data_IF_599175482052
#
_entry.id   IF_599175482052
#
_cell.length_a   1.000
_cell.length_b   1.000
_cell.length_c   1.000
_cell.angle_alpha   90.00
_cell.angle_beta   90.00
_cell.angle_gamma   90.00
#
_symmetry.space_group_name_H-M   'P 1'
#
loop_
_entity.id
_entity.type
_entity.pdbx_description
1 polymer ?
#
# COMPACT_ATOMS: atom_id res chain seq x y z
N UNK A 1 5.46 20.61 -14.46
CA UNK A 1 5.01 19.03 -14.11
C UNK A 1 6.11 18.54 -14.54
N UNK A 2 6.99 17.70 -14.17
CA UNK A 2 8.13 17.43 -14.79
C UNK A 2 8.36 15.64 -14.91
N UNK A 3 8.06 15.55 -15.84
CA UNK A 3 8.22 13.88 -16.96
C UNK A 3 9.70 13.06 -16.92
N UNK A 4 9.41 12.67 -16.58
CA UNK A 4 10.86 11.43 -16.25
C UNK A 4 11.29 10.42 -17.68
N UNK A 5 12.02 10.79 -18.17
CA UNK A 5 12.17 10.53 -19.88
C UNK A 5 13.66 11.56 -20.41
N UNK A 6 14.49 10.91 -21.14
CA UNK A 6 15.45 11.71 -22.12
C UNK A 6 14.83 12.83 -22.88
N UNK A 7 14.68 14.33 -22.36
CA UNK A 7 14.32 15.27 -22.67
C UNK A 7 15.07 15.62 -24.33
N UNK A 8 14.26 15.61 -25.16
CA UNK A 8 14.72 16.80 -26.46
C UNK A 8 13.48 17.25 -26.38
N UNK A 9 13.98 18.58 -26.15
CA UNK A 9 12.94 19.69 -25.92
C UNK A 9 12.48 20.37 -26.91
N UNK A 10 11.64 20.01 -27.96
CA UNK A 10 11.67 21.11 -29.44
C UNK A 10 10.67 22.25 -28.28
N UNK A 11 11.81 23.66 -29.06
CA UNK A 11 12.00 24.97 -28.85
C UNK A 11 10.66 25.38 -29.73
N UNK A 12 9.67 24.58 -30.49
CA UNK A 12 8.85 24.78 -31.62
C UNK A 12 7.64 24.24 -31.72
N UNK A 13 7.68 23.26 -30.90
CA UNK A 13 6.03 22.49 -31.35
C UNK A 13 5.17 22.12 -29.64
N UNK A 14 5.85 22.24 -28.75
CA UNK A 14 5.49 22.28 -27.32
C UNK A 14 5.31 20.54 -26.89
N UNK A 15 5.39 19.83 -27.59
CA UNK A 15 5.65 18.25 -27.64
C UNK A 15 6.64 17.60 -26.29
N UNK A 16 6.18 16.57 -26.29
CA UNK A 16 7.32 15.79 -25.45
C UNK A 16 7.19 14.56 -26.16
N UNK A 17 8.61 13.99 -26.88
CA UNK A 17 8.76 12.96 -27.18
C UNK A 17 9.47 11.96 -26.06
N UNK A 18 8.29 10.72 -26.04
CA UNK A 18 8.71 9.39 -25.35
C UNK A 18 9.26 8.13 -26.03
N UNK A 19 10.11 8.03 -26.45
CA UNK A 19 10.82 7.16 -27.55
C UNK A 19 9.95 6.66 -28.38
N UNK A 20 8.88 6.01 -28.51
CA UNK A 20 7.87 5.40 -29.49
C UNK A 20 6.83 6.54 -29.45
N UNK A 21 6.75 7.71 -28.78
CA UNK A 21 5.24 8.69 -29.18
C UNK A 21 5.36 10.14 -28.28
N UNK A 22 4.72 10.91 -28.88
CA UNK A 22 4.66 12.08 -28.64
C UNK A 22 3.54 12.25 -28.02
N UNK A 23 4.29 13.18 -26.75
CA UNK A 23 2.75 13.71 -25.67
C UNK A 23 2.84 15.26 -25.79
N UNK A 24 1.35 15.43 -25.92
CA UNK A 24 1.32 16.82 -25.74
C UNK A 24 0.36 17.10 -24.42
N UNK A 25 1.33 17.80 -23.75
CA UNK A 25 0.97 18.47 -22.49
C UNK A 25 -0.03 19.47 -22.27
N UNK A 26 -0.84 20.01 -23.16
CA UNK A 26 -1.92 21.05 -22.88
C UNK A 26 -3.16 20.52 -23.13
N UNK A 27 -3.29 19.25 -24.20
CA UNK A 27 -3.93 18.32 -23.83
C UNK A 27 -3.99 16.95 -23.11
N UNK A 28 -3.24 16.70 -22.49
CA UNK A 28 -2.83 15.59 -21.72
C UNK A 28 -2.55 14.20 -22.11
N UNK A 29 -2.49 14.02 -23.53
CA UNK A 29 -2.01 12.86 -24.04
C UNK A 29 -1.77 12.65 -25.42
N UNK A 30 -0.96 11.03 -25.76
CA UNK A 30 -0.34 10.83 -26.63
C UNK A 30 -0.94 11.49 -28.12
N UNK A 31 -0.50 12.24 -28.60
CA UNK A 31 -0.46 12.72 -29.86
C UNK A 31 -0.94 11.71 -31.27
N UNK A 32 0.19 10.55 -31.30
CA UNK A 32 0.03 9.38 -32.20
C UNK A 32 -0.26 8.15 -31.04
N UNK A 33 -1.13 7.02 -31.75
CA UNK A 33 -1.11 5.84 -30.92
C UNK A 33 0.02 5.10 -30.30
N UNK A 34 -0.52 4.09 -29.57
CA UNK A 34 0.38 3.50 -29.26
C UNK A 34 0.06 2.05 -30.19
N UNK A 35 1.38 0.94 -30.34
CA UNK A 35 1.55 -0.48 -30.88
C UNK A 35 -0.21 -1.40 -30.71
N UNK A 36 -0.94 -1.67 -31.62
CA UNK A 36 -1.70 -2.31 -31.62
C UNK A 36 -1.65 -3.47 -30.87
N UNK A 37 -0.67 -3.78 -30.52
CA UNK A 37 0.24 -5.25 -30.13
C UNK A 37 -0.59 -4.95 -28.58
N UNK A 38 -0.25 -3.70 -27.54
CA UNK A 38 -0.36 -3.18 -26.37
C UNK A 38 -2.08 -3.21 -26.05
N UNK A 39 -3.00 -3.01 -26.57
CA UNK A 39 -4.12 -2.94 -26.77
C UNK A 39 -4.94 -4.15 -25.52
N UNK A 40 -5.45 -3.90 -24.56
CA UNK A 40 -5.77 -4.36 -23.85
C UNK A 40 -4.87 -5.65 -22.55
N UNK A 41 -3.89 -5.51 -22.92
CA UNK A 41 -2.89 -6.26 -22.17
C UNK A 41 -3.02 -6.19 -20.62
N UNK A 42 -3.05 -5.10 -20.23
CA UNK A 42 -3.16 -4.47 -18.64
C UNK A 42 -4.84 -4.83 -17.92
N UNK A 43 -5.55 -5.70 -18.88
CA UNK A 43 -7.19 -6.14 -18.94
C UNK A 43 -7.89 -5.01 -18.22
N UNK A 44 -7.61 -3.60 -18.44
CA UNK A 44 -8.65 -2.64 -18.21
C UNK A 44 -9.09 -2.01 -19.23
N UNK A 45 -10.38 -1.70 -19.22
CA UNK A 45 -11.01 -0.55 -20.78
C UNK A 45 -10.25 0.68 -20.97
N UNK A 46 -9.22 0.94 -20.07
CA UNK A 46 -8.56 2.39 -20.40
C UNK A 46 -7.15 1.89 -21.16
N UNK A 47 -7.16 0.50 -21.19
CA UNK A 47 -5.56 -0.18 -21.68
C UNK A 47 -5.92 -0.95 -23.14
N UNK A 48 -7.26 -0.05 -23.64
CA UNK A 48 -7.70 0.30 -24.77
C UNK A 48 -7.90 1.46 -25.67
N UNK A 49 -7.42 2.15 -24.84
CA UNK A 49 -6.92 3.90 -25.01
C UNK A 49 -5.43 3.81 -25.74
N UNK A 50 -5.54 3.65 -26.75
CA UNK A 50 -3.82 3.88 -27.31
C UNK A 50 -3.58 5.43 -27.34
N UNK A 51 -4.00 6.38 -27.01
CA UNK A 51 -4.36 7.98 -27.10
C UNK A 51 -3.93 8.12 -25.36
N UNK A 52 -4.45 7.82 -24.56
CA UNK A 52 -4.18 7.68 -23.18
C UNK A 52 -2.78 7.69 -22.36
N UNK A 53 -2.13 8.94 -21.52
CA UNK A 53 -1.22 8.73 -20.68
C UNK A 53 -1.30 8.36 -19.35
N UNK A 54 -0.43 7.41 -19.36
CA UNK A 54 -0.90 6.78 -17.71
C UNK A 54 -2.06 6.17 -17.26
N UNK A 55 -2.79 5.46 -18.20
CA UNK A 55 -3.84 4.99 -17.97
C UNK A 55 -5.05 6.22 -17.34
N UNK A 56 -4.61 7.69 -17.90
CA UNK A 56 -5.42 8.18 -17.24
C UNK A 56 -5.40 8.82 -15.85
N UNK A 57 -4.00 8.09 -15.07
CA UNK A 57 -3.73 8.01 -13.94
C UNK A 57 -1.92 8.61 -13.95
N UNK A 58 -1.68 9.76 -14.79
CA UNK A 58 -0.41 10.34 -14.18
C UNK A 58 0.40 10.67 -12.83
N UNK A 59 -0.74 10.69 -11.91
CA UNK A 59 0.13 10.78 -10.34
C UNK A 59 -0.06 8.92 -10.12
N UNK A 60 -0.19 8.24 -10.67
CA UNK A 60 0.16 6.68 -10.56
C UNK A 60 1.08 5.80 -11.36
N UNK A 61 1.37 6.12 -11.95
CA UNK A 61 2.00 5.72 -13.42
C UNK A 61 2.87 6.83 -14.06
N UNK A 62 3.74 7.13 -14.75
CA UNK A 62 4.50 7.31 -15.65
C UNK A 62 4.79 6.10 -16.86
N UNK A 63 4.65 6.33 -18.08
CA UNK A 63 5.36 5.90 -19.06
C UNK A 63 6.68 6.47 -19.18
N UNK A 64 7.74 5.81 -19.17
CA UNK A 64 9.29 6.12 -19.21
C UNK A 64 9.76 6.17 -21.06
N UNK A 65 8.61 4.46 -21.54
CA UNK A 65 8.99 4.62 -22.34
C UNK A 65 8.26 4.71 -24.04
N UNK A 66 7.44 5.21 -23.44
CA UNK A 66 6.10 5.63 -24.76
C UNK A 66 5.07 4.29 -24.93
N UNK A 67 5.02 3.49 -23.68
CA UNK A 67 4.40 1.84 -24.22
C UNK A 67 3.51 1.86 -22.93
N UNK A 68 3.74 0.61 -21.86
CA UNK A 68 3.33 0.27 -20.93
C UNK A 68 3.21 1.11 -20.19
N UNK A 69 2.40 2.59 -19.47
CA UNK A 69 3.33 2.90 -18.12
C UNK A 69 3.39 1.79 -16.66
N UNK A 70 3.92 2.68 -16.47
CA UNK A 70 5.03 1.87 -14.87
C UNK A 70 4.21 2.67 -13.94
N UNK A 71 3.98 1.93 -12.78
CA UNK A 71 3.55 2.60 -11.21
C UNK A 71 4.02 3.39 -10.97
N UNK A 72 4.35 4.86 -10.64
CA UNK A 72 4.55 5.64 -10.20
C UNK A 72 4.08 6.38 -9.65
N UNK A 73 3.71 5.86 -7.71
CA UNK A 73 2.96 6.83 -7.17
C UNK A 73 3.30 8.28 -6.89
N UNK A 74 2.76 9.10 -7.45
CA UNK A 74 2.87 10.72 -7.66
C UNK A 74 2.82 11.10 -5.49
N UNK A 75 3.14 10.37 -4.85
CA UNK A 75 3.53 10.78 -3.21
C UNK A 75 4.91 11.16 -3.40
N UNK A 76 5.54 10.90 -4.07
CA UNK A 76 7.11 11.11 -4.22
C UNK A 76 7.46 13.08 -4.23
N UNK A 77 6.45 13.92 -5.28
CA UNK A 77 6.61 15.59 -5.20
C UNK A 77 5.95 15.99 -4.42
N UNK A 78 5.09 15.52 -3.15
CA UNK A 78 4.84 16.73 -2.12
C UNK A 78 6.08 17.18 -1.19
N UNK A 79 6.84 15.33 -1.08
CA UNK A 79 7.85 16.03 0.14
C UNK A 79 8.67 14.84 -0.33
N UNK A 80 9.83 15.25 -0.13
CA UNK A 80 11.31 14.29 0.00
C UNK A 80 11.64 12.63 -0.09
N UNK A 81 12.20 11.90 -0.45
CA UNK A 81 13.11 10.64 -0.14
C UNK A 81 12.26 10.05 1.01
N UNK A 82 12.33 10.97 1.99
CA UNK A 82 11.42 10.94 3.22
C UNK A 82 10.27 10.30 3.22
N UNK A 83 9.22 10.63 2.36
CA UNK A 83 7.57 10.08 2.33
C UNK A 83 7.97 8.63 1.35
N UNK A 84 8.84 8.18 0.84
CA UNK A 84 8.81 6.80 0.24
C UNK A 84 8.77 6.01 1.85
N UNK A 85 10.23 6.11 2.10
CA UNK A 85 9.90 4.94 3.56
C UNK A 85 9.29 4.93 4.04
N UNK A 86 8.20 5.90 4.79
CA UNK A 86 7.06 5.96 5.28
C UNK A 86 5.89 5.28 4.77
N UNK A 87 5.68 5.43 3.50
CA UNK A 87 5.02 4.53 2.75
C UNK A 87 4.76 3.10 2.59
N UNK A 88 6.21 2.81 2.53
CA UNK A 88 6.75 1.62 1.56
C UNK A 88 6.12 0.36 1.64
N UNK A 89 4.81 0.34 2.58
CA UNK A 89 4.44 -0.65 2.68
C UNK A 89 2.80 -0.62 1.43
N UNK A 90 2.53 0.52 2.06
CA UNK A 90 0.73 0.81 0.61
C UNK A 90 1.09 0.91 -0.29
N UNK A 91 2.45 1.25 -0.43
CA UNK A 91 2.98 1.33 -1.95
C UNK A 91 2.94 -0.18 -2.46
N UNK A 92 3.91 -0.66 -1.94
CA UNK A 92 3.94 -2.70 -2.26
C UNK A 92 2.80 -3.05 -2.33
N UNK A 93 2.07 -3.05 -1.47
CA UNK A 93 0.23 -3.22 -1.69
C UNK A 93 -0.41 -3.10 -2.88
N UNK A 94 -0.06 -1.77 -3.47
CA UNK A 94 -0.85 -1.37 -4.35
C UNK A 94 -0.10 -1.78 -5.72
N UNK A 95 1.46 -1.88 -5.90
CA UNK A 95 1.67 -2.43 -6.57
C UNK A 95 1.50 -4.10 -6.89
N UNK A 96 1.17 -4.47 -5.84
CA UNK A 96 0.84 -6.16 -6.21
C UNK A 96 -0.79 -6.24 -6.74
N UNK A 97 -1.75 -5.35 -6.36
CA UNK A 97 -3.03 -4.88 -6.98
C UNK A 97 -3.27 -5.06 -8.96
N UNK A 98 -2.03 -4.06 -9.40
CA UNK A 98 -1.61 -4.45 -10.51
C UNK A 98 -1.20 -5.56 -11.12
N UNK A 99 0.14 -5.67 -10.82
CA UNK A 99 0.49 -7.03 -11.23
C UNK A 99 0.61 -8.15 -10.37
N UNK A 100 0.58 -8.41 -10.02
CA UNK A 100 0.58 -9.63 -9.12
C UNK A 100 -0.52 -9.94 -8.51
N UNK A 101 -1.75 -9.66 -8.20
CA UNK A 101 -3.31 -10.10 -8.03
C UNK A 101 -3.46 -10.59 -9.60
N UNK A 102 -2.79 -10.26 -10.75
CA UNK A 102 -2.78 -10.97 -12.28
C UNK A 102 -2.79 -12.36 -11.73
N UNK A 103 -1.55 -13.12 -11.15
CA UNK A 103 -1.02 -14.21 -10.94
C UNK A 103 -1.78 -15.01 -9.78
N UNK A 104 -1.69 -14.32 -8.52
CA UNK A 104 -2.47 -15.35 -7.44
C UNK A 104 -3.43 -14.00 -6.48
N UNK A 105 -4.64 -14.06 -6.23
CA UNK A 105 -5.35 -13.50 -5.37
C UNK A 105 -5.40 -13.68 -4.44
N UNK A 106 -4.24 -14.45 -3.75
CA UNK A 106 -4.61 -15.32 -1.99
C UNK A 106 -3.00 -14.72 -1.87
N UNK A 107 -2.23 -14.09 -1.54
CA UNK A 107 -0.69 -13.64 -1.25
C UNK A 107 -0.57 -14.02 0.29
N UNK A 108 0.50 -14.63 0.31
CA UNK A 108 0.42 -14.91 2.03
C UNK A 108 2.26 -14.34 1.98
N UNK A 109 2.06 -13.47 2.77
CA UNK A 109 3.47 -12.62 3.44
C UNK A 109 3.78 -12.61 4.44
N UNK A 110 4.15 -13.90 4.88
CA UNK A 110 4.15 -13.80 6.10
C UNK A 110 5.66 -14.56 5.79
N UNK A 111 6.56 -15.25 4.82
CA UNK A 111 7.75 -15.42 4.98
C UNK A 111 8.68 -14.47 4.99
N UNK A 112 9.96 -14.66 5.25
CA UNK A 112 11.31 -14.18 5.62
C UNK A 112 11.77 -13.55 4.63
N UNK A 113 11.38 -13.70 3.40
CA UNK A 113 11.90 -13.41 2.15
C UNK A 113 11.27 -12.37 1.26
N UNK A 114 9.94 -12.25 1.88
CA UNK A 114 8.77 -11.97 1.52
C UNK A 114 9.24 -9.98 1.85
N UNK A 115 9.49 -9.07 0.70
CA UNK A 115 9.73 -7.87 1.32
C UNK A 115 8.69 -7.01 1.64
N UNK A 116 7.40 -7.41 1.14
CA UNK A 116 6.53 -6.70 1.90
C UNK A 116 5.91 -7.20 3.22
N UNK A 117 6.48 -8.51 2.92
CA UNK A 117 6.26 -9.43 4.66
C UNK A 117 6.88 -8.93 5.53
N UNK A 118 7.93 -8.25 5.47
CA UNK A 118 9.47 -7.70 6.12
C UNK A 118 8.79 -6.43 6.46
N UNK A 119 8.64 -5.81 5.48
CA UNK A 119 7.84 -3.92 5.53
C UNK A 119 6.65 -4.27 6.63
N UNK A 120 5.96 -5.18 6.55
CA UNK A 120 4.25 -5.25 7.51
C UNK A 120 4.84 -5.70 8.82
N UNK A 121 5.76 -6.87 8.88
CA UNK A 121 6.46 -7.11 10.14
C UNK A 121 6.84 -6.24 11.14
N UNK A 122 7.96 -4.81 10.30
CA UNK A 122 8.50 -4.04 11.07
C UNK A 122 7.00 -3.03 11.27
N UNK A 123 5.85 -2.66 10.42
CA UNK A 123 4.98 -1.92 10.87
C UNK A 123 3.86 -2.64 12.66
N UNK A 124 3.85 -3.68 11.77
CA UNK A 124 2.90 -4.03 12.96
C UNK A 124 3.91 -4.27 14.33
N UNK A 125 4.87 -4.44 14.67
CA UNK A 125 5.87 -4.29 15.78
C UNK A 125 6.09 -2.75 16.30
N UNK A 126 5.65 -2.06 15.43
CA UNK A 126 6.26 -0.73 16.07
C UNK A 126 4.73 0.21 15.69
N UNK A 127 3.73 -0.13 16.08
CA UNK A 127 2.32 0.00 15.93
C UNK A 127 2.03 0.00 17.36
N UNK A 128 1.19 1.72 17.44
CA UNK A 128 1.18 1.73 18.65
C UNK A 128 -0.38 1.11 18.92
N UNK A 129 -1.44 1.52 18.01
CA UNK A 129 -2.57 0.66 18.02
C UNK A 129 -2.45 -1.12 18.75
N UNK A 130 -1.34 -1.81 17.72
CA UNK A 130 -1.31 -3.30 18.52
C UNK A 130 -0.50 -2.98 19.48
N UNK A 131 0.33 -2.05 20.36
CA UNK A 131 1.34 -1.82 21.75
C UNK A 131 -0.20 -1.86 22.92
N UNK A 132 -0.64 -0.93 22.34
CA UNK A 132 -2.43 -0.93 23.05
C UNK A 132 -2.76 -2.25 23.81
N UNK A 133 -3.03 -2.78 22.59
CA UNK A 133 -3.97 -4.02 22.71
C UNK A 133 -3.19 -4.93 23.25
N UNK A 134 -1.60 -5.39 23.02
CA UNK A 134 -0.75 -6.04 24.13
C UNK A 134 -0.79 -5.44 25.44
N UNK A 135 -0.62 -4.27 25.83
CA UNK A 135 -0.73 -3.96 27.10
C UNK A 135 -2.17 -4.50 27.69
N UNK A 136 -3.48 -4.05 27.15
CA UNK A 136 -4.61 -4.75 27.69
C UNK A 136 -4.50 -6.02 27.91
N UNK A 137 -4.03 -7.13 26.46
CA UNK A 137 -4.43 -8.48 26.94
C UNK A 137 -3.04 -9.38 28.05
N UNK A 138 -2.14 -8.11 28.40
CA UNK A 138 -1.32 -8.82 29.44
C UNK A 138 -1.96 -8.33 31.03
N UNK A 139 -2.46 -6.85 31.00
CA UNK A 139 -3.40 -6.83 31.76
C UNK A 139 -4.28 -7.41 32.47
N UNK A 140 -5.27 -8.40 31.85
CA UNK A 140 -5.92 -8.89 31.87
C UNK A 140 -5.31 -10.54 31.93
N UNK A 141 -5.13 -10.84 31.47
CA UNK A 141 -4.40 -12.24 31.83
C UNK A 141 -4.42 -13.24 32.81
N UNK A 142 -5.04 -13.85 33.29
CA UNK A 142 -5.18 -14.72 34.09
C UNK A 142 -4.39 -16.18 34.40
N UNK A 143 -4.05 -16.34 32.41
CA UNK A 143 -3.16 -18.08 32.27
C UNK A 143 -2.03 -17.23 31.86
N UNK A 144 -1.17 -18.05 31.83
CA UNK A 144 0.17 -18.14 30.89
C UNK A 144 0.16 -17.37 29.47
N UNK A 145 -0.98 -18.17 29.10
CA UNK A 145 -1.69 -17.74 27.53
C UNK A 145 -2.76 -16.91 27.51
N UNK A 146 -2.88 -15.55 26.92
CA UNK A 146 -4.00 -15.16 26.40
C UNK A 146 -4.21 -14.82 24.87
N UNK A 147 -5.46 -15.27 24.25
CA UNK A 147 -5.53 -15.14 22.64
C UNK A 147 -6.81 -14.61 22.28
N UNK A 148 -7.19 -13.53 21.24
CA UNK A 148 -8.43 -13.24 20.95
C UNK A 148 -8.58 -13.00 19.37
N UNK A 149 -9.45 -13.43 18.86
CA UNK A 149 -9.72 -12.44 18.01
C UNK A 149 -10.70 -11.31 17.45
N UNK A 150 -10.14 -10.18 17.01
CA UNK A 150 -10.77 -9.06 17.09
C UNK A 150 -10.31 -8.61 16.09
N UNK A 151 -11.35 -7.35 15.20
CA UNK A 151 -11.07 -6.28 14.41
C UNK A 151 -10.01 -5.32 15.19
N UNK A 152 -9.44 -4.89 14.33
CA UNK A 152 -8.42 -3.69 14.67
C UNK A 152 -8.27 -2.57 13.45
N UNK A 153 -8.69 -1.61 14.00
CA UNK A 153 -9.14 -0.27 13.28
C UNK A 153 -7.52 0.36 13.59
N UNK A 154 -6.89 0.71 12.76
CA UNK A 154 -5.26 0.91 12.76
C UNK A 154 -5.39 2.74 12.41
N UNK A 155 -6.47 2.93 11.91
CA UNK A 155 -7.21 4.19 11.97
C UNK A 155 -8.21 4.78 13.06
N UNK A 156 -7.55 6.04 13.87
CA UNK A 156 -8.10 7.02 14.54
C UNK A 156 -7.43 8.64 14.22
N UNK A 157 -8.75 8.91 13.71
CA UNK A 157 -8.67 10.80 13.44
C UNK A 157 -7.54 11.23 13.47
N UNK A 158 -6.93 12.48 12.23
CA UNK A 158 -5.96 13.48 12.50
C UNK A 158 -4.67 13.50 13.43
N UNK A 159 -4.06 12.84 14.33
CA UNK A 159 -3.38 12.87 14.99
C UNK A 159 -2.17 12.01 15.30
N UNK A 160 -2.63 11.00 14.56
CA UNK A 160 -1.60 9.93 14.39
C UNK A 160 -0.99 9.21 13.25
N UNK A 161 0.21 9.22 13.25
CA UNK A 161 0.44 9.23 11.14
C UNK A 161 1.53 8.14 11.63
N UNK A 162 1.93 7.43 12.82
CA UNK A 162 2.43 6.26 12.72
C UNK A 162 2.10 5.12 12.16
N UNK A 163 0.85 5.23 12.79
CA UNK A 163 0.01 3.34 12.10
C UNK A 163 -0.16 3.93 10.57
N UNK A 164 -0.37 5.14 9.95
CA UNK A 164 -1.05 5.66 8.31
C UNK A 164 -0.47 4.73 7.68
N UNK A 165 0.90 4.37 7.44
CA UNK A 165 1.17 3.52 6.47
C UNK A 165 0.70 1.69 6.53
N UNK A 166 0.57 1.37 7.75
CA UNK A 166 -0.36 0.22 7.83
C UNK A 166 -1.63 0.26 7.35
N UNK A 167 -1.75 1.28 7.92
CA UNK A 167 -3.67 1.38 7.67
C UNK A 167 -4.05 1.97 6.28
N UNK A 168 -3.04 2.17 5.29
CA UNK A 168 -3.44 2.49 4.00
C UNK A 168 -3.31 0.97 3.61
N UNK A 169 -2.41 0.33 4.08
CA UNK A 169 -2.06 -0.86 3.62
C UNK A 169 -2.88 -1.87 3.50
N UNK A 170 -3.52 -1.94 4.58
CA UNK A 170 -4.20 -3.16 5.25
C UNK A 170 -5.61 -2.66 5.21
N UNK A 171 -6.05 -1.37 5.49
CA UNK A 171 -7.69 -1.07 5.49
C UNK A 171 -7.80 -1.18 6.75
N UNK A 172 -9.50 -1.44 6.91
CA UNK A 172 -10.06 -1.93 8.08
C UNK A 172 -9.69 -3.35 8.73
N UNK A 173 -8.61 -3.61 8.96
CA UNK A 173 -8.24 -5.20 9.09
C UNK A 173 -9.03 -5.79 9.74
N UNK A 174 -9.97 -6.86 9.29
CA UNK A 174 -11.19 -7.04 9.96
C UNK A 174 -10.86 -8.47 11.00
N UNK A 175 -9.91 -8.98 10.41
CA UNK A 175 -9.60 -10.73 10.98
C UNK A 175 -7.94 -11.03 11.48
N UNK A 176 -8.17 -10.03 12.80
CA UNK A 176 -6.98 -10.59 13.40
C UNK A 176 -6.96 -11.03 14.69
N UNK A 177 -6.12 -12.71 14.65
CA UNK A 177 -5.80 -12.73 15.80
C UNK A 177 -4.37 -12.53 16.24
N UNK A 178 -4.60 -12.13 17.98
CA UNK A 178 -3.44 -11.75 18.77
C UNK A 178 -3.55 -12.73 19.69
N UNK A 179 -2.50 -13.36 19.95
CA UNK A 179 -1.71 -14.09 20.93
C UNK A 179 -0.90 -13.43 21.67
N UNK A 180 -0.74 -13.57 23.31
CA UNK A 180 0.33 -13.15 24.28
C UNK A 180 0.67 -14.19 24.74
N UNK A 181 1.66 -14.66 25.86
CA UNK A 181 2.26 -15.87 25.67
C UNK A 181 3.39 -15.13 27.14
N UNK A 182 3.25 -15.38 28.33
CA UNK A 182 4.32 -14.82 29.53
C UNK A 182 5.44 -16.10 29.15
N UNK A 183 6.33 -15.48 28.63
CA UNK A 183 7.75 -16.54 29.14
C UNK A 183 8.59 -16.35 30.02
N UNK A 184 8.86 -15.39 30.92
CA UNK A 184 9.23 -15.58 32.30
C UNK A 184 9.80 -13.76 32.54
N UNK A 185 10.97 -13.89 33.64
CA UNK A 185 11.49 -12.73 33.54
C UNK A 185 12.38 -12.19 32.57
N UNK A 186 12.84 -10.72 31.82
CA UNK A 186 13.85 -11.02 30.89
C UNK A 186 15.44 -11.19 31.22
N UNK A 187 15.42 -10.84 32.31
CA UNK A 187 17.06 -11.14 33.22
C UNK A 187 16.39 -12.00 34.74
N UNK A 188 17.39 -12.25 35.48
CA UNK A 188 16.94 -12.72 37.06
C UNK A 188 17.59 -10.96 37.46
N UNK A 189 18.27 -10.61 37.05
CA UNK A 189 18.10 -9.18 37.50
C UNK A 189 16.48 -7.70 37.33
N UNK A 190 16.23 -8.56 36.20
CA UNK A 190 15.44 -7.51 35.43
C UNK A 190 14.13 -7.38 36.02
N UNK A 191 13.46 -6.83 36.42
CA UNK A 191 11.73 -5.88 36.78
C UNK A 191 10.73 -6.37 35.67
N UNK A 192 11.38 -6.72 34.43
CA UNK A 192 10.33 -6.24 33.18
C UNK A 192 10.31 -8.15 33.38
N UNK A 193 8.95 -8.79 32.34
CA UNK A 193 9.09 -9.67 31.75
C UNK A 193 9.17 -9.50 30.63
N UNK A 194 8.92 -10.94 30.00
CA UNK A 194 9.24 -11.10 28.40
C UNK A 194 7.97 -12.04 27.98
N UNK A 195 7.23 -11.42 26.71
CA UNK A 195 6.28 -11.98 26.40
C UNK A 195 6.39 -12.61 24.97
N UNK A 196 6.19 -13.57 24.67
CA UNK A 196 5.85 -13.89 22.79
C UNK A 196 4.40 -13.36 22.51
N UNK A 197 4.97 -12.53 21.58
CA UNK A 197 3.75 -12.01 20.62
C UNK A 197 3.56 -13.10 19.25
N UNK A 198 2.04 -13.58 19.05
CA UNK A 198 2.44 -14.33 18.08
C UNK A 198 0.85 -13.03 16.99
N UNK A 199 0.89 -12.49 16.01
CA UNK A 199 -0.35 -11.74 15.44
C UNK A 199 -0.37 -12.40 14.09
N UNK A 200 -1.67 -13.14 13.56
CA UNK A 200 -2.13 -13.64 12.13
C UNK A 200 -3.68 -12.47 12.15
N UNK A 201 -2.73 -11.88 10.99
CA UNK A 201 -3.58 -10.52 10.32
C UNK A 201 -4.16 -11.32 8.76
N UNK A 202 -5.50 -11.40 8.30
CA UNK A 202 -5.95 -11.50 7.27
C UNK A 202 -6.88 -10.40 6.73
N UNK A 203 -6.70 -10.38 5.14
CA UNK A 203 -8.17 -9.49 4.57
C UNK A 203 -8.15 -9.29 3.43
N UNK A 204 -9.13 -9.13 2.64
CA UNK A 204 -9.75 -8.55 1.68
C UNK A 204 -9.41 -7.38 1.16
N UNK A 205 -8.21 -7.30 0.46
CA UNK A 205 -7.76 -5.87 -0.36
C UNK A 205 -8.67 -5.16 -1.34
N UNK A 206 -9.70 -4.25 -1.15
CA UNK A 206 -11.07 -4.29 -1.89
C UNK A 206 -10.71 -2.77 -2.37
N UNK A 207 -9.99 -1.46 -2.20
CA UNK A 207 -10.22 -0.66 -2.21
C UNK A 207 -11.17 0.33 -1.82
N UNK A 208 -11.80 -0.28 -0.47
CA UNK A 208 -13.24 0.47 -0.53
C UNK A 208 -13.21 2.16 -0.84
N UNK A 209 -14.49 2.15 -0.94
CA UNK A 209 -14.73 3.94 -1.35
C UNK A 209 -14.72 5.00 0.04
N UNK A 210 -13.52 5.40 0.58
CA UNK A 210 -13.57 6.49 1.94
C UNK A 210 -14.77 7.82 1.38
N UNK A 211 -15.21 8.34 2.74
CA UNK A 211 -16.35 9.49 2.87
C UNK A 211 -15.02 10.37 3.38
N UNK A 212 -14.84 11.62 3.21
CA UNK A 212 -14.13 12.57 3.78
C UNK A 212 -14.89 12.96 5.37
N UNK A 213 -16.53 12.36 5.82
CA UNK A 213 -16.74 12.67 6.80
C UNK A 213 -15.97 11.69 7.65
N UNK A 214 -15.69 10.46 7.36
CA UNK A 214 -15.82 9.02 8.53
C UNK A 214 -13.98 9.26 8.31
N UNK A 215 -13.04 9.53 7.21
CA UNK A 215 -12.00 9.34 6.98
C UNK A 215 -10.94 11.33 6.80
N UNK A 216 -11.45 11.77 6.44
CA UNK A 216 -11.24 13.21 6.04
C UNK A 216 -10.24 13.70 4.92
N UNK A 217 -10.56 14.70 4.63
CA UNK A 217 -10.42 15.37 3.22
C UNK A 217 -9.08 14.76 2.53
N UNK A 218 -7.91 14.73 3.15
CA UNK A 218 -6.73 14.24 2.66
C UNK A 218 -6.29 12.82 2.52
N UNK A 219 -6.92 12.21 3.34
CA UNK A 219 -6.90 10.65 3.49
C UNK A 219 -7.59 9.86 2.15
N UNK A 220 -9.19 10.73 1.97
CA UNK A 220 -10.11 10.13 1.34
C UNK A 220 -9.34 10.27 -0.09
N UNK A 221 -9.06 11.53 -0.30
CA UNK A 221 -8.21 11.95 -1.57
C UNK A 221 -7.21 10.84 -1.96
N UNK A 222 -6.44 10.64 -0.98
CA UNK A 222 -5.23 9.67 -1.24
C UNK A 222 -6.25 8.17 -1.80
N UNK A 223 -6.72 8.04 -0.62
CA UNK A 223 -7.46 6.18 -0.94
C UNK A 223 -8.49 5.96 -2.31
N UNK A 224 -9.04 7.57 -2.43
CA UNK A 224 -9.67 7.08 -3.67
C UNK A 224 -9.26 7.22 -5.37
N UNK A 225 -8.37 8.03 -4.95
CA UNK A 225 -7.00 8.59 -5.90
C UNK A 225 -6.67 7.77 -6.34
N UNK A 226 -5.80 6.56 -5.53
CA UNK A 226 -4.73 5.61 -5.49
C UNK A 226 -5.50 3.96 -5.33
N UNK A 227 -6.84 4.04 -4.91
CA UNK A 227 -7.37 2.42 -4.61
C UNK A 227 -8.88 2.83 -5.65
N UNK A 228 -9.40 3.26 -4.88
CA UNK A 228 -11.00 2.85 -5.47
C UNK A 228 -11.20 3.38 -7.06
N UNK A 229 -10.87 4.70 -7.25
CA UNK A 229 -11.04 4.78 -8.66
C UNK A 229 -10.08 4.16 -9.72
N UNK A 230 -9.18 3.71 -9.37
CA UNK A 230 -8.43 2.74 -10.33
C UNK A 230 -9.07 1.29 -10.35
N UNK A 231 -8.99 0.88 -9.37
CA UNK A 231 -9.84 -0.22 -9.07
C UNK A 231 -11.53 -0.51 -9.71
N UNK A 232 -12.08 0.97 -9.52
CA UNK A 232 -13.46 0.82 -10.61
C UNK A 232 -13.20 0.84 -11.99
N UNK A 233 -11.86 1.45 -12.53
CA UNK A 233 -11.63 1.19 -14.06
C UNK A 233 -10.67 0.45 -14.46
N UNK A 234 -10.81 -0.89 -13.41
CA UNK A 234 -10.32 -1.75 -14.21
C UNK A 234 -8.32 -1.80 -13.86
N UNK A 235 -7.75 -1.23 -13.79
CA UNK A 235 -6.76 -0.67 -13.36
C UNK A 235 -5.60 -1.78 -11.99
N UNK A 236 -6.79 -2.02 -11.14
CA UNK A 236 -6.64 -2.74 -9.72
C UNK A 236 -7.50 -3.81 -9.34
N UNK A 237 -6.73 -4.86 -9.30
CA UNK A 237 -7.95 -5.86 -8.75
C UNK A 237 -7.26 -6.16 -7.56
N UNK A 238 -8.96 -6.70 -6.53
CA UNK A 238 -8.84 -7.02 -5.38
C UNK A 238 -8.11 -8.45 -4.94
N UNK A 239 -7.19 -8.35 -3.58
CA UNK A 239 -6.72 -9.61 -3.40
C UNK A 239 -6.96 -9.88 -2.07
N UNK A 240 -7.01 -11.44 -1.70
CA UNK A 240 -6.79 -11.75 -0.39
C UNK A 240 -5.95 -11.44 0.11
N UNK A 241 -5.02 -11.06 1.49
CA UNK A 241 -3.98 -11.53 1.94
C UNK A 241 -3.60 -11.70 3.52
N UNK A 242 -3.00 -12.60 3.48
CA UNK A 242 -2.53 -12.95 5.16
C UNK A 242 -0.77 -13.08 5.49
N UNK A 243 -0.67 -12.68 6.55
CA UNK A 243 0.24 -12.30 7.58
C UNK A 243 0.43 -12.61 8.62
N UNK A 244 1.31 -13.79 8.67
CA UNK A 244 1.77 -14.71 10.46
C UNK A 244 3.00 -13.82 10.90
N UNK A 245 2.80 -13.29 12.18
CA UNK A 245 4.17 -13.23 12.67
C UNK A 245 4.71 -12.78 13.99
N UNK A 246 5.51 -13.12 14.47
CA UNK A 246 6.03 -13.52 15.73
C UNK A 246 7.19 -12.72 16.26
N UNK A 247 6.76 -12.35 17.51
CA UNK A 247 8.12 -11.07 17.94
C UNK A 247 7.93 -11.50 19.38
N UNK A 248 8.58 -10.85 19.99
CA UNK A 248 9.25 -10.71 21.63
C UNK A 248 9.03 -9.22 22.20
N UNK A 249 8.21 -9.16 23.19
CA UNK A 249 7.60 -7.77 23.93
C UNK A 249 7.82 -7.90 25.22
N UNK A 250 8.46 -6.81 25.86
CA UNK A 250 8.90 -6.71 26.92
C UNK A 250 7.90 -5.72 27.71
N UNK A 251 7.66 -5.92 28.79
CA UNK A 251 6.62 -5.38 29.77
C UNK A 251 6.77 -5.57 31.00
#
# INVERSE_FOLDING_TARGET
>A
MWLPGTYISPAETGLYYLQSRYYDASVGRFVNGDDVAFLGIAGAVLSCNLFAYCYNAPLFFADYFGKIPQAIVVITRICAALFVSTFALSIAMYAYATIGAGFDNNIDISSWWNPIGNLMKNRLENSKHIEERIKSYIRHMSKKTYSKKEHINFGSGKKNMKDMDLWLSVGNASNCKLTVTKKGKKSWFSSKYAYKIKIELSDLYDFEKFSIEKNGLIITAINNALGYYPMNWGILKSYNWKIKHEFNYYY
#
